data_IF_035370015834
#
_entry.id   IF_035370015834
#
_cell.length_a   1.000
_cell.length_b   1.000
_cell.length_c   1.000
_cell.angle_alpha   90.00
_cell.angle_beta   90.00
_cell.angle_gamma   90.00
#
_symmetry.space_group_name_H-M   'P 1'
#
loop_
_entity.id
_entity.type
_entity.pdbx_description
1 polymer ?
#
# COMPACT_ATOMS: atom_id res chain seq x y z
N UNK A 1 30.08 -0.87 -2.72
CA UNK A 1 30.11 -0.01 -3.65
C UNK A 1 27.93 -0.22 -4.37
N UNK A 2 27.56 0.81 -4.59
CA UNK A 2 26.25 1.47 -4.92
C UNK A 2 26.54 1.54 -6.36
N UNK A 3 25.53 1.00 -7.29
CA UNK A 3 25.69 0.84 -8.60
C UNK A 3 23.92 1.62 -8.38
N UNK A 4 23.70 2.40 -9.66
CA UNK A 4 22.38 2.37 -9.75
C UNK A 4 21.98 3.34 -11.87
N UNK A 5 20.89 3.15 -12.24
CA UNK A 5 21.04 2.98 -13.55
C UNK A 5 19.61 3.84 -13.75
N UNK A 6 18.61 4.21 -14.40
CA UNK A 6 17.94 4.78 -14.70
C UNK A 6 16.44 4.12 -14.81
N UNK A 7 15.48 3.78 -14.94
CA UNK A 7 14.43 2.57 -14.86
C UNK A 7 13.19 3.70 -15.13
N UNK A 8 12.41 2.88 -15.84
CA UNK A 8 10.83 3.54 -16.18
C UNK A 8 10.31 2.74 -16.53
N UNK A 9 9.13 2.24 -15.70
CA UNK A 9 8.00 1.29 -15.82
C UNK A 9 6.60 2.03 -16.45
N UNK A 10 6.20 1.54 -17.91
CA UNK A 10 4.61 2.13 -18.39
C UNK A 10 3.50 1.55 -17.58
N UNK A 11 2.69 1.90 -17.17
CA UNK A 11 1.32 1.65 -16.95
C UNK A 11 0.79 1.25 -17.34
N UNK A 12 -0.49 0.32 -17.16
CA UNK A 12 -1.08 -0.24 -18.45
C UNK A 12 -2.09 0.87 -18.70
N UNK A 13 -2.90 1.43 -17.76
CA UNK A 13 -3.30 2.32 -18.40
C UNK A 13 -3.12 3.42 -17.09
N UNK A 14 -3.37 4.91 -17.62
CA UNK A 14 -3.10 5.72 -16.62
C UNK A 14 -3.87 5.54 -15.48
N UNK A 15 -3.15 5.42 -14.44
CA UNK A 15 -4.45 6.25 -12.83
C UNK A 15 -4.87 7.58 -12.99
N UNK A 16 -5.55 7.81 -12.35
CA UNK A 16 -6.12 9.06 -12.34
C UNK A 16 -6.21 9.22 -10.26
N UNK A 17 -5.69 10.03 -9.68
CA UNK A 17 -5.46 9.92 -8.45
C UNK A 17 -5.98 11.75 -8.11
N UNK A 18 -6.19 11.65 -7.12
CA UNK A 18 -6.47 12.98 -6.42
C UNK A 18 -5.79 14.13 -6.66
N UNK A 19 -4.34 13.89 -6.81
CA UNK A 19 -3.32 14.22 -7.10
C UNK A 19 -2.37 14.39 -8.42
N UNK A 20 -3.61 13.99 -9.57
CA UNK A 20 -2.77 14.54 -10.84
C UNK A 20 -3.17 13.12 -11.61
N UNK A 21 -2.47 12.45 -13.04
CA UNK A 21 -2.49 11.52 -13.39
C UNK A 21 -1.21 10.83 -13.63
N UNK A 22 -0.97 9.52 -13.40
CA UNK A 22 -0.44 9.12 -13.44
C UNK A 22 0.39 8.11 -14.30
N UNK A 23 1.19 7.85 -15.44
CA UNK A 23 1.20 7.35 -17.02
C UNK A 23 2.41 6.09 -16.54
N UNK A 24 3.34 6.63 -15.89
CA UNK A 24 4.26 5.60 -15.82
C UNK A 24 5.09 5.90 -14.54
N UNK A 25 6.06 5.29 -14.37
CA UNK A 25 6.94 5.15 -12.86
C UNK A 25 8.44 5.31 -13.03
N UNK A 26 8.95 6.15 -12.73
CA UNK A 26 10.62 6.57 -13.57
C UNK A 26 10.94 6.61 -12.04
N UNK A 27 12.62 6.57 -11.82
CA UNK A 27 13.22 6.29 -10.81
C UNK A 27 14.85 5.76 -11.40
N UNK A 28 14.99 5.33 -10.54
CA UNK A 28 16.35 4.66 -9.76
C UNK A 28 16.44 3.14 -9.87
N UNK A 29 17.06 1.71 -10.71
CA UNK A 29 17.23 0.54 -10.34
C UNK A 29 18.67 0.82 -9.09
N UNK A 30 18.77 0.36 -7.99
CA UNK A 30 20.28 0.43 -6.77
C UNK A 30 20.12 -1.51 -6.78
N UNK A 31 21.71 -1.20 -7.37
CA UNK A 31 22.65 -2.65 -6.88
C UNK A 31 23.47 -1.98 -5.95
N UNK A 32 23.56 -3.01 -4.76
CA UNK A 32 24.55 -2.71 -3.71
C UNK A 32 25.29 -4.32 -3.80
N UNK A 33 26.85 -4.25 -4.08
CA UNK A 33 27.54 -5.62 -4.30
C UNK A 33 28.49 -5.57 -3.10
N UNK A 34 28.58 -6.97 -2.41
CA UNK A 34 29.61 -6.73 -1.57
C UNK A 34 30.20 -8.83 -2.07
N UNK A 35 30.96 -8.86 -2.29
CA UNK A 35 31.95 -9.37 -2.94
C UNK A 35 30.83 -10.12 -4.13
N UNK A 36 30.69 -11.61 -3.79
CA UNK A 36 29.95 -11.78 -5.22
C UNK A 36 28.55 -12.16 -4.90
N UNK A 37 27.77 -11.57 -3.70
CA UNK A 37 26.61 -10.96 -4.00
C UNK A 37 26.06 -9.63 -4.69
N UNK A 38 25.11 -9.58 -4.94
CA UNK A 38 24.30 -8.01 -5.14
C UNK A 38 22.96 -8.26 -4.80
N UNK A 39 22.72 -7.13 -4.38
CA UNK A 39 21.34 -6.90 -3.27
C UNK A 39 20.85 -5.40 -4.77
N UNK A 40 19.37 -6.00 -4.64
CA UNK A 40 18.81 -4.69 -5.72
C UNK A 40 17.53 -4.15 -4.61
N UNK A 41 17.79 -3.17 -5.39
CA UNK A 41 16.90 -1.63 -4.57
C UNK A 41 16.13 -1.10 -5.52
N UNK A 42 14.78 -0.27 -5.52
CA UNK A 42 14.23 0.74 -6.74
C UNK A 42 13.90 2.18 -5.27
N UNK A 43 14.13 2.99 -6.47
CA UNK A 43 13.75 4.07 -6.32
C UNK A 43 12.46 4.86 -6.98
N UNK A 44 11.28 4.91 -6.62
CA UNK A 44 10.27 5.69 -8.00
C UNK A 44 9.78 6.43 -7.21
N UNK A 45 9.76 7.60 -6.93
CA UNK A 45 9.01 8.71 -6.43
C UNK A 45 7.43 8.57 -7.38
N UNK A 46 7.02 8.71 -6.06
CA UNK A 46 5.44 8.77 -6.23
C UNK A 46 4.54 10.63 -6.77
N UNK A 47 4.13 11.10 -7.74
CA UNK A 47 3.94 12.55 -7.47
C UNK A 47 3.00 12.77 -7.13
N UNK A 48 3.55 13.75 -6.51
CA UNK A 48 1.91 14.64 -5.42
C UNK A 48 2.40 13.45 -4.03
N UNK A 49 3.06 12.66 -3.41
CA UNK A 49 3.08 11.80 -2.38
C UNK A 49 5.07 11.89 -1.67
N UNK A 50 5.42 11.87 -2.21
CA UNK A 50 6.80 11.53 -2.07
C UNK A 50 7.71 12.93 -2.00
N UNK A 51 8.48 12.59 -1.28
CA UNK A 51 8.76 14.15 -0.82
C UNK A 51 10.35 14.49 -1.65
N UNK A 52 10.53 13.52 -2.30
CA UNK A 52 11.86 13.70 -3.66
C UNK A 52 11.38 14.01 -4.85
N UNK A 53 11.24 14.90 -5.94
CA UNK A 53 11.29 15.01 -6.97
C UNK A 53 12.28 14.33 -7.84
N UNK A 54 11.84 13.26 -8.96
CA UNK A 54 12.39 12.56 -9.75
C UNK A 54 14.12 13.22 -10.02
N UNK A 55 13.71 14.65 -10.70
CA UNK A 55 15.29 15.38 -10.83
C UNK A 55 16.37 15.46 -9.99
N UNK A 56 15.63 15.52 -8.54
CA UNK A 56 17.19 15.88 -7.39
C UNK A 56 17.17 14.38 -7.35
N UNK A 57 17.01 12.84 -7.49
CA UNK A 57 17.07 11.71 -7.10
C UNK A 57 19.03 11.58 -7.08
N UNK A 58 19.45 11.90 -8.66
CA UNK A 58 20.90 11.93 -9.00
C UNK A 58 21.59 12.29 -8.03
N UNK A 59 20.93 13.39 -7.51
CA UNK A 59 22.24 14.17 -6.84
C UNK A 59 22.13 13.26 -5.79
N UNK A 60 21.34 12.90 -4.87
CA UNK A 60 21.15 12.49 -3.95
C UNK A 60 22.45 10.99 -3.69
N UNK A 61 22.11 10.59 -4.96
CA UNK A 61 22.50 9.21 -5.19
C UNK A 61 23.93 9.22 -5.67
N UNK A 62 24.61 10.29 -6.03
CA UNK A 62 25.83 10.48 -6.63
C UNK A 62 26.59 10.83 -4.80
N UNK A 63 26.01 11.51 -4.60
CA UNK A 63 26.40 12.35 -2.76
C UNK A 63 26.70 10.85 -2.29
N UNK A 64 25.86 10.03 -2.27
CA UNK A 64 25.80 8.64 -1.67
C UNK A 64 26.95 8.29 -2.16
N UNK A 65 27.37 7.60 -3.40
CA UNK A 65 28.68 7.45 -3.72
C UNK A 65 29.35 7.92 -3.55
N UNK A 66 29.44 8.90 -3.80
CA UNK A 66 30.33 9.72 -2.74
C UNK A 66 31.06 9.66 -1.92
N UNK A 67 30.00 9.21 -0.85
CA UNK A 67 30.49 8.97 0.79
C UNK A 67 30.39 10.52 1.10
N UNK A 68 29.47 11.15 0.86
CA UNK A 68 29.25 12.74 1.17
C UNK A 68 28.55 12.70 2.53
N UNK A 69 28.18 13.06 3.32
CA UNK A 69 27.05 12.96 4.63
C UNK A 69 26.32 13.92 4.30
N UNK A 70 25.20 13.55 4.62
CA UNK A 70 23.94 14.14 4.45
C UNK A 70 22.77 13.32 4.44
N UNK A 71 21.50 13.44 4.76
CA UNK A 71 20.28 12.86 5.35
C UNK A 71 19.35 12.87 3.94
N UNK A 72 19.74 11.27 3.59
CA UNK A 72 18.83 11.22 2.20
C UNK A 72 17.53 11.32 2.87
N UNK A 73 16.69 11.40 1.10
CA UNK A 73 15.27 11.38 1.28
C UNK A 73 14.82 10.15 1.85
N UNK A 74 13.28 10.04 2.03
CA UNK A 74 12.63 9.02 2.05
C UNK A 74 12.77 8.05 1.33
N UNK A 75 12.57 8.02 0.10
CA UNK A 75 12.69 7.31 -0.94
C UNK A 75 13.62 7.15 -1.09
N UNK A 76 14.68 7.39 -0.84
CA UNK A 76 15.89 7.25 -1.52
C UNK A 76 16.38 6.30 -0.21
N UNK A 77 16.23 6.58 0.82
CA UNK A 77 16.78 5.55 2.20
C UNK A 77 16.02 4.64 1.58
N UNK A 78 14.75 4.68 1.64
CA UNK A 78 13.70 3.08 1.27
C UNK A 78 14.28 2.39 0.18
N UNK A 79 15.14 2.85 -0.90
CA UNK A 79 15.49 1.89 -1.83
C UNK A 79 16.52 1.37 -1.32
N UNK A 80 17.82 2.02 -0.92
CA UNK A 80 18.88 1.54 -0.44
C UNK A 80 18.72 0.62 0.87
N UNK A 81 18.10 0.81 1.60
CA UNK A 81 17.58 -0.09 2.95
C UNK A 81 17.46 -1.44 2.07
N UNK A 82 16.03 -1.12 1.04
CA UNK A 82 15.84 -2.62 0.11
C UNK A 82 16.90 -3.21 -0.33
N UNK A 83 17.84 -2.49 -0.90
CA UNK A 83 19.14 -3.37 -1.74
C UNK A 83 19.82 -3.96 -0.67
N UNK A 84 20.09 -3.19 0.92
CA UNK A 84 20.94 -4.03 1.89
C UNK A 84 19.93 -5.05 2.25
N UNK A 85 19.11 -5.23 2.74
CA UNK A 85 17.90 -6.54 3.10
C UNK A 85 17.69 -7.67 2.26
N UNK A 86 18.44 -7.40 0.87
CA UNK A 86 18.10 -8.27 -0.51
C UNK A 86 19.24 -8.77 -0.67
N UNK A 87 20.35 -7.88 -0.10
CA UNK A 87 21.74 -8.33 -0.09
C UNK A 87 21.58 -9.68 1.06
N UNK A 88 21.54 -9.35 2.07
CA UNK A 88 21.49 -9.75 3.61
C UNK A 88 20.90 -11.00 2.95
N UNK A 89 19.90 -11.01 2.45
CA UNK A 89 19.02 -12.63 2.58
C UNK A 89 19.83 -13.17 1.25
N UNK A 90 20.32 -12.79 0.73
CA UNK A 90 21.08 -13.74 -0.65
C UNK A 90 22.44 -13.76 0.23
N UNK A 91 23.42 -13.68 1.11
CA UNK A 91 24.32 -13.63 1.85
C UNK A 91 23.61 -15.15 2.76
N UNK A 92 22.73 -15.11 3.11
CA UNK A 92 21.85 -15.94 4.23
C UNK A 92 21.85 -17.03 3.16
N UNK A 93 21.32 -16.98 2.29
CA UNK A 93 20.44 -17.95 0.86
C UNK A 93 19.21 -18.17 1.85
N UNK A 94 18.41 -17.52 1.55
CA UNK A 94 17.10 -17.74 2.71
C UNK A 94 16.16 -16.40 1.69
N UNK A 95 14.70 -16.81 1.86
CA UNK A 95 14.06 -15.60 1.30
C UNK A 95 13.76 -14.75 1.97
N UNK A 96 13.62 -13.36 2.10
CA UNK A 96 13.69 -12.26 2.33
C UNK A 96 12.77 -12.24 3.45
N UNK A 97 11.47 -12.89 3.39
CA UNK A 97 10.32 -13.20 4.23
C UNK A 97 10.94 -13.84 5.82
N UNK A 98 10.96 -15.09 5.23
CA UNK A 98 12.21 -15.79 6.62
C UNK A 98 13.21 -15.05 7.08
N UNK A 99 14.49 -14.60 6.50
CA UNK A 99 15.17 -13.79 7.29
C UNK A 99 14.92 -12.72 8.03
N UNK A 100 13.36 -12.20 7.69
CA UNK A 100 12.83 -11.06 8.65
C UNK A 100 12.35 -11.82 9.80
N UNK A 101 11.89 -13.27 9.91
CA UNK A 101 11.46 -13.61 10.80
C UNK A 101 9.85 -14.65 10.70
N UNK A 102 9.49 -14.37 9.67
CA UNK A 102 8.12 -14.72 9.06
C UNK A 102 8.75 -16.50 9.01
N UNK A 103 7.04 -17.23 9.05
CA UNK A 103 7.06 -18.12 8.85
C UNK A 103 5.86 -18.55 7.36
N UNK A 104 5.54 -17.80 6.92
CA UNK A 104 4.40 -17.44 5.94
C UNK A 104 5.25 -17.16 4.39
N UNK A 105 4.73 -18.22 3.49
CA UNK A 105 5.41 -18.27 1.98
C UNK A 105 4.72 -17.48 0.66
N UNK A 106 3.51 -16.79 1.42
CA UNK A 106 2.53 -16.91 0.47
C UNK A 106 1.81 -15.98 1.08
N UNK A 107 1.23 -14.27 0.33
CA UNK A 107 0.02 -13.37 0.84
C UNK A 107 -1.20 -13.02 0.57
N UNK A 108 -1.89 -12.80 0.83
CA UNK A 108 -3.21 -12.21 0.51
C UNK A 108 -2.87 -11.14 0.12
N UNK A 109 -3.92 -10.57 -1.24
CA UNK A 109 -4.07 -9.46 -1.67
C UNK A 109 -5.37 -8.79 -2.14
N UNK A 110 -5.33 -7.86 -2.02
CA UNK A 110 -7.31 -7.08 -2.44
C UNK A 110 -7.09 -6.89 -3.52
N UNK A 111 -8.74 -6.67 -4.30
CA UNK A 111 -8.44 -6.58 -5.39
C UNK A 111 -8.53 -4.95 -5.41
N UNK A 112 -9.12 -4.14 -6.76
CA UNK A 112 -9.02 -2.83 -6.75
C UNK A 112 -10.18 -2.39 -7.25
N UNK A 113 -11.17 -1.80 -7.08
CA UNK A 113 -12.00 -1.20 -7.92
C UNK A 113 -11.39 0.25 -7.97
N UNK A 114 -11.35 0.84 -9.33
CA UNK A 114 -11.04 1.98 -8.87
C UNK A 114 -12.50 3.25 -9.15
N UNK A 115 -11.94 4.73 -9.18
CA UNK A 115 -13.32 5.16 -9.50
C UNK A 115 -13.87 5.25 -11.08
N UNK A 116 -14.79 4.10 -11.37
CA UNK A 116 -15.31 4.16 -12.59
C UNK A 116 -16.78 3.97 -12.38
N UNK A 117 -17.30 4.20 -13.58
CA UNK A 117 -18.84 4.53 -13.12
C UNK A 117 -19.61 3.06 -12.15
N UNK A 118 -20.62 3.77 -12.09
CA UNK A 118 -21.83 2.71 -11.33
C UNK A 118 -21.97 1.72 -12.87
N UNK A 119 -22.36 2.30 -13.82
CA UNK A 119 -22.91 0.91 -14.55
C UNK A 119 -21.66 -0.03 -14.93
N UNK A 120 -20.37 0.54 -14.91
CA UNK A 120 -18.84 -0.56 -14.73
C UNK A 120 -19.12 -1.47 -13.64
N UNK A 121 -19.88 -0.87 -12.92
CA UNK A 121 -19.14 -1.91 -11.44
C UNK A 121 -19.17 -3.13 -11.23
N UNK A 122 -20.92 -3.37 -11.87
CA UNK A 122 -21.02 -4.97 -11.78
C UNK A 122 -20.09 -6.08 -12.49
N UNK A 123 -19.50 -5.60 -13.90
CA UNK A 123 -18.83 -5.95 -14.41
C UNK A 123 -17.68 -5.97 -13.85
N UNK A 124 -16.42 -5.26 -12.94
CA UNK A 124 -15.54 -5.20 -12.43
C UNK A 124 -15.75 -5.84 -11.21
N UNK A 125 -16.94 -6.22 -10.18
CA UNK A 125 -17.18 -6.65 -9.27
C UNK A 125 -16.88 -8.43 -9.51
N UNK A 126 -17.75 -8.90 -10.20
CA UNK A 126 -17.44 -10.37 -10.69
C UNK A 126 -16.52 -10.21 -11.47
N UNK A 127 -15.50 -9.74 -12.40
CA UNK A 127 -14.01 -9.92 -12.38
C UNK A 127 -13.38 -10.46 -11.32
N UNK A 128 -13.60 -9.71 -10.34
CA UNK A 128 -12.83 -9.70 -9.28
C UNK A 128 -13.20 -11.27 -8.28
N UNK A 129 -14.56 -11.26 -8.60
CA UNK A 129 -14.84 -12.68 -7.80
C UNK A 129 -14.01 -13.79 -8.52
N UNK A 130 -14.44 -13.88 -10.54
CA UNK A 130 -13.65 -15.24 -11.13
C UNK A 130 -12.59 -14.89 -10.53
N UNK A 131 -11.79 -14.37 -10.40
CA UNK A 131 -10.41 -14.01 -10.10
C UNK A 131 -9.85 -14.07 -8.32
N UNK A 132 -10.85 -14.83 -8.04
CA UNK A 132 -11.24 -15.07 -6.43
C UNK A 132 -10.29 -14.54 -5.29
N UNK A 133 -10.32 -13.17 -5.26
CA UNK A 133 -10.28 -12.32 -4.51
C UNK A 133 -11.19 -12.48 -3.02
N UNK A 134 -10.71 -12.73 -2.04
CA UNK A 134 -11.32 -12.62 -0.90
C UNK A 134 -11.75 -11.33 -0.38
N UNK A 135 -10.76 -10.42 -0.64
CA UNK A 135 -10.88 -8.71 -0.26
C UNK A 135 -10.70 -8.36 -1.45
N UNK A 136 -12.01 -7.42 -1.48
CA UNK A 136 -11.79 -6.29 -2.25
C UNK A 136 -12.00 -4.80 -2.02
N UNK A 137 -11.14 -3.90 -2.44
CA UNK A 137 -11.54 -2.43 -2.01
C UNK A 137 -11.99 -1.69 -3.25
N UNK A 138 -12.63 -0.90 -2.53
CA UNK A 138 -13.40 0.18 -3.55
C UNK A 138 -13.24 1.73 -3.14
N UNK A 139 -12.63 2.11 -4.61
CA UNK A 139 -12.92 3.41 -4.18
C UNK A 139 -14.17 4.77 -4.47
N UNK A 140 -14.46 4.94 -2.94
CA UNK A 140 -15.42 6.22 -3.44
C UNK A 140 -15.16 7.55 -2.79
N UNK A 141 -16.16 8.35 -2.86
CA UNK A 141 -15.71 9.74 -2.56
C UNK A 141 -16.81 10.14 -3.75
N UNK A 142 -17.52 9.72 -4.62
CA UNK A 142 -18.49 10.12 -5.73
C UNK A 142 -20.00 10.18 -5.34
N UNK A 143 -20.65 10.57 -6.57
CA UNK A 143 -21.75 11.15 -5.99
C UNK A 143 -22.84 9.40 -6.51
N UNK A 144 -22.10 8.80 -6.95
CA UNK A 144 -22.84 7.63 -6.74
C UNK A 144 -22.20 6.24 -5.71
N UNK A 145 -21.68 7.09 -4.31
CA UNK A 145 -21.71 6.19 -3.86
C UNK A 145 -22.26 5.21 -3.24
N UNK A 146 -23.47 5.64 -2.75
CA UNK A 146 -25.02 4.75 -2.30
C UNK A 146 -25.37 3.33 -3.41
N UNK A 147 -25.10 4.00 -4.08
CA UNK A 147 -25.39 2.95 -5.40
C UNK A 147 -24.29 1.93 -5.43
N UNK A 148 -23.47 2.26 -5.53
CA UNK A 148 -21.90 1.35 -5.32
C UNK A 148 -21.84 0.42 -4.36
N UNK A 149 -22.18 1.17 -2.97
CA UNK A 149 -22.23 0.40 -1.79
C UNK A 149 -23.57 -0.95 -1.71
N UNK A 150 -24.80 -0.27 -2.38
CA UNK A 150 -25.98 -1.20 -2.82
C UNK A 150 -25.56 -2.62 -3.52
N UNK A 151 -24.73 -1.98 -4.46
CA UNK A 151 -24.47 -3.31 -5.36
C UNK A 151 -23.57 -4.07 -4.55
N UNK A 152 -22.34 -3.68 -3.82
CA UNK A 152 -21.69 -4.56 -3.12
C UNK A 152 -22.46 -5.37 -1.92
N UNK A 153 -24.09 -4.91 -0.88
CA UNK A 153 -24.34 -5.79 -0.43
C UNK A 153 -25.02 -7.08 -1.33
N UNK A 154 -25.47 -6.91 -2.53
CA UNK A 154 -26.51 -7.07 -3.33
C UNK A 154 -24.80 -8.63 -3.90
N UNK A 155 -24.35 -8.83 -4.11
CA UNK A 155 -23.25 -9.43 -5.17
C UNK A 155 -22.05 -9.94 -4.23
N UNK A 156 -21.61 -9.24 -3.06
CA UNK A 156 -20.51 -10.28 -2.24
C UNK A 156 -21.26 -11.01 -1.63
N UNK A 157 -20.21 -12.17 -1.22
CA UNK A 157 -21.10 -13.45 -0.61
C UNK A 157 -20.67 -12.78 0.63
N UNK A 158 -21.16 -14.05 1.80
CA UNK A 158 -20.86 -14.16 3.20
C UNK A 158 -19.35 -13.88 3.58
N UNK A 159 -18.41 -14.74 2.90
CA UNK A 159 -17.20 -15.11 2.86
C UNK A 159 -16.40 -13.67 2.58
N UNK A 160 -16.95 -12.72 1.74
CA UNK A 160 -16.21 -12.26 0.72
C UNK A 160 -15.94 -11.00 1.94
N UNK A 161 -14.83 -9.57 1.83
CA UNK A 161 -14.90 -8.53 2.65
C UNK A 161 -14.67 -7.41 1.65
N UNK A 162 -15.18 -6.19 2.14
CA UNK A 162 -14.95 -5.21 1.30
C UNK A 162 -14.28 -3.99 2.07
N UNK A 163 -13.61 -2.99 1.25
CA UNK A 163 -12.29 -1.90 2.37
C UNK A 163 -12.83 -0.81 1.40
N UNK A 164 -13.19 0.55 1.94
CA UNK A 164 -14.11 1.17 1.41
C UNK A 164 -13.35 2.44 1.53
N UNK A 165 -12.75 2.76 0.39
CA UNK A 165 -11.86 4.34 -0.07
C UNK A 165 -12.03 5.33 -0.37
N UNK A 166 -13.06 6.45 -0.02
CA UNK A 166 -12.78 7.54 -0.27
C UNK A 166 -12.14 8.51 -0.34
N UNK A 167 -10.34 8.20 0.20
CA UNK A 167 -9.21 9.19 0.43
C UNK A 167 -9.81 10.45 0.75
N UNK A 168 -10.40 10.18 1.52
CA UNK A 168 -10.45 11.63 2.38
C UNK A 168 -11.48 12.85 1.94
N UNK A 169 -12.64 12.27 1.00
CA UNK A 169 -13.06 12.86 0.08
C UNK A 169 -14.59 13.38 0.58
N UNK A 170 -14.55 12.24 1.91
CA UNK A 170 -16.30 12.85 2.57
C UNK A 170 -16.40 13.85 3.53
N UNK A 171 -17.09 15.14 3.47
CA UNK A 171 -17.45 15.90 4.73
C UNK A 171 -17.72 14.97 5.83
N UNK A 172 -17.75 15.15 6.93
CA UNK A 172 -18.04 14.39 8.21
C UNK A 172 -19.92 13.61 8.28
N UNK A 173 -20.56 15.20 7.48
CA UNK A 173 -21.67 14.84 7.44
C UNK A 173 -21.97 13.78 6.60
N UNK A 174 -20.98 13.56 5.57
CA UNK A 174 -21.72 12.75 4.47
C UNK A 174 -20.59 11.00 4.58
N UNK A 175 -19.67 11.37 5.75
CA UNK A 175 -18.97 10.03 5.97
C UNK A 175 -20.21 8.82 7.30
N UNK A 176 -20.29 9.91 8.33
CA UNK A 176 -21.51 9.58 9.04
C UNK A 176 -22.61 8.85 8.00
N UNK A 177 -23.29 9.43 6.86
CA UNK A 177 -24.28 9.28 6.67
C UNK A 177 -24.39 7.58 5.38
N UNK A 178 -22.95 8.06 5.16
CA UNK A 178 -22.37 6.92 3.93
C UNK A 178 -21.63 5.72 4.39
N UNK A 179 -21.60 5.64 5.83
CA UNK A 179 -21.00 4.88 6.76
C UNK A 179 -21.90 4.00 7.65
N UNK A 180 -23.15 4.25 7.98
CA UNK A 180 -24.44 4.25 8.30
C UNK A 180 -24.88 2.90 7.26
N UNK A 181 -25.10 3.83 6.02
CA UNK A 181 -25.83 2.84 5.34
C UNK A 181 -25.02 1.58 5.12
N UNK A 182 -23.72 1.46 4.68
CA UNK A 182 -22.75 0.78 4.73
C UNK A 182 -22.97 -0.70 5.79
N UNK A 183 -22.58 0.06 6.76
CA UNK A 183 -22.59 -1.14 8.32
C UNK A 183 -24.41 -1.50 8.27
N UNK A 184 -25.29 -0.73 7.69
CA UNK A 184 -26.16 -1.58 8.00
C UNK A 184 -26.77 -2.21 6.94
N UNK A 185 -25.81 -2.33 5.51
CA UNK A 185 -26.30 -3.31 4.48
C UNK A 185 -25.07 -4.30 4.20
N UNK A 186 -23.46 -3.96 4.61
CA UNK A 186 -22.64 -4.86 4.71
C UNK A 186 -22.46 -5.65 5.61
N UNK A 187 -22.34 -5.39 6.63
CA UNK A 187 -22.65 -6.30 8.14
C UNK A 187 -21.27 -6.17 8.38
N UNK A 188 -20.91 -7.28 9.05
CA UNK A 188 -19.51 -8.31 8.89
C UNK A 188 -18.46 -8.32 7.26
N UNK A 189 -19.43 -8.17 6.43
CA UNK A 189 -18.45 -8.58 5.23
C UNK A 189 -17.67 -6.82 4.85
N UNK A 190 -18.11 -6.12 5.98
CA UNK A 190 -17.45 -4.55 5.78
C UNK A 190 -16.11 -4.14 6.77
N UNK A 191 -14.96 -4.95 5.94
CA UNK A 191 -13.68 -4.90 6.92
C UNK A 191 -13.40 -3.66 7.44
N UNK A 192 -13.35 -2.47 6.38
CA UNK A 192 -12.79 -1.32 7.65
C UNK A 192 -13.12 -0.28 6.50
N UNK A 193 -13.49 1.20 6.48
CA UNK A 193 -13.37 2.20 5.77
C UNK A 193 -11.87 2.85 6.17
N UNK A 194 -11.53 3.50 5.13
CA UNK A 194 -9.75 4.02 4.84
C UNK A 194 -10.01 5.14 4.50
N UNK A 195 -9.26 6.07 5.28
CA UNK A 195 -9.52 7.69 5.24
C UNK A 195 -11.14 8.25 4.78
N UNK A 196 -12.20 8.13 5.81
CA UNK A 196 -13.34 8.61 5.53
C UNK A 196 -13.33 10.07 5.40
N UNK A 197 -12.32 11.21 5.93
CA UNK A 197 -12.24 12.30 6.01
C UNK A 197 -11.19 12.69 5.85
N UNK A 198 -11.44 14.27 5.52
CA UNK A 198 -9.47 14.56 5.76
C UNK A 198 -8.78 15.22 6.38
N UNK A 199 -9.27 14.81 7.57
CA UNK A 199 -8.07 15.49 8.74
C UNK A 199 -8.63 14.65 9.86
N UNK A 200 -7.39 15.03 10.95
CA UNK A 200 -7.81 14.00 12.25
C UNK A 200 -8.78 14.60 13.28
N UNK A 201 -8.71 16.29 13.01
CA UNK A 201 -10.20 16.72 14.21
C UNK A 201 -11.24 15.88 13.21
N UNK A 202 -11.77 16.01 12.13
CA UNK A 202 -12.84 15.35 11.62
C UNK A 202 -13.19 13.63 11.60
N UNK A 203 -12.04 12.97 12.07
CA UNK A 203 -11.96 12.06 12.35
C UNK A 203 -12.24 11.45 13.61
N UNK A 204 -11.64 12.29 14.74
CA UNK A 204 -12.13 12.47 16.09
C UNK A 204 -13.63 12.38 16.15
N UNK A 205 -14.38 13.28 15.44
CA UNK A 205 -15.27 13.26 15.80
C UNK A 205 -16.27 12.07 15.16
N UNK A 206 -15.84 11.83 13.73
CA UNK A 206 -16.68 10.14 13.41
C UNK A 206 -16.55 9.12 13.73
N UNK A 207 -15.16 9.10 14.89
CA UNK A 207 -14.54 7.74 15.66
C UNK A 207 -16.01 7.71 16.44
N UNK A 208 -16.53 8.58 17.13
CA UNK A 208 -17.37 8.61 18.23
C UNK A 208 -19.31 8.32 17.33
N UNK A 209 -18.87 8.36 16.17
CA UNK A 209 -20.44 8.57 15.30
C UNK A 209 -21.20 7.16 14.74
N UNK A 210 -19.74 6.62 14.44
CA UNK A 210 -20.13 5.24 13.53
C UNK A 210 -19.02 4.13 14.26
N UNK A 211 -19.92 2.88 13.97
CA UNK A 211 -19.13 1.84 14.63
C UNK A 211 -17.87 0.80 13.54
N UNK A 212 -18.20 1.30 11.99
CA UNK A 212 -16.70 0.85 11.44
C UNK A 212 -15.46 0.47 11.88
N UNK A 213 -14.83 -0.53 11.34
CA UNK A 213 -13.37 -0.12 12.22
C UNK A 213 -12.70 0.69 10.82
N UNK A 214 -12.06 1.60 11.42
CA UNK A 214 -11.43 2.70 10.67
C UNK A 214 -9.17 2.59 10.46
N UNK A 215 -9.78 2.50 8.94
CA UNK A 215 -7.94 2.66 8.42
C UNK A 215 -7.72 3.95 8.29
N UNK A 216 -6.42 4.05 8.38
CA UNK A 216 -5.33 5.48 8.48
C UNK A 216 -4.57 5.04 7.35
N UNK A 217 -4.43 6.25 6.14
CA UNK A 217 -3.43 5.93 5.47
C UNK A 217 -2.57 7.55 5.14
N UNK A 218 -3.23 8.15 4.88
CA UNK A 218 -2.19 10.00 4.48
C UNK A 218 -2.63 10.36 5.56
N UNK A 219 -3.75 10.04 6.19
CA UNK A 219 -4.57 10.91 7.28
C UNK A 219 -3.38 10.89 8.64
N UNK A 220 -2.37 9.59 8.69
CA UNK A 220 -1.02 9.58 9.72
C UNK A 220 0.04 10.33 9.17
N UNK A 221 -0.09 10.59 7.72
CA UNK A 221 1.29 10.71 7.23
C UNK A 221 2.14 12.21 7.90
N UNK A 222 1.37 12.85 8.02
CA UNK A 222 1.62 14.25 8.87
C UNK A 222 2.65 13.99 9.97
N UNK A 223 4.12 14.50 10.16
CA UNK A 223 4.62 14.75 11.19
C UNK A 223 3.57 14.73 13.06
N UNK A 224 3.39 13.92 13.88
CA UNK A 224 2.99 14.00 15.19
C UNK A 224 1.20 12.94 14.75
N UNK A 225 1.52 13.20 13.20
CA UNK A 225 -0.06 12.92 13.37
C UNK A 225 -0.59 11.32 13.38
N UNK A 226 0.19 10.22 13.79
CA UNK A 226 0.31 8.79 14.04
C UNK A 226 -0.08 8.97 15.40
N UNK A 227 1.00 9.76 15.90
CA UNK A 227 0.87 9.70 17.77
C UNK A 227 -0.41 10.01 18.29
N UNK A 228 -0.99 11.44 17.56
CA UNK A 228 -2.29 12.00 17.93
C UNK A 228 -3.28 10.28 17.89
N UNK A 229 -2.81 9.93 16.60
CA UNK A 229 -4.41 8.73 15.90
C UNK A 229 -4.01 7.63 17.26
N UNK A 230 -2.67 7.26 17.47
CA UNK A 230 -2.51 6.11 18.33
C UNK A 230 -3.18 6.69 20.01
N UNK A 231 -2.70 7.91 20.40
CA UNK A 231 -3.21 8.64 21.41
C UNK A 231 -4.83 8.88 22.08
N UNK A 232 -5.42 9.08 20.94
CA UNK A 232 -6.88 9.32 20.80
C UNK A 232 -7.82 8.25 20.66
N UNK A 233 -7.06 7.16 19.98
CA UNK A 233 -7.71 5.63 19.69
C UNK A 233 -8.63 5.95 18.61
N UNK A 234 -7.78 6.27 17.32
CA UNK A 234 -8.27 6.58 16.19
C UNK A 234 -8.82 5.88 14.60
N UNK A 235 -7.66 4.79 14.96
CA UNK A 235 -7.83 3.97 14.03
C UNK A 235 -7.50 2.45 14.94
N UNK A 236 -8.15 1.50 13.71
CA UNK A 236 -8.23 0.16 13.98
C UNK A 236 -7.16 -0.38 13.00
N UNK A 237 -6.50 -0.14 11.71
CA UNK A 237 -5.70 -0.24 10.59
C UNK A 237 -4.85 0.95 10.60
N UNK A 238 -3.98 0.22 9.93
CA UNK A 238 -2.62 1.78 9.45
C UNK A 238 -2.57 0.87 8.26
N UNK A 239 -2.64 1.70 7.08
CA UNK A 239 -1.80 0.95 6.03
C UNK A 239 -0.57 1.89 5.40
N UNK A 240 0.60 1.09 5.32
CA UNK A 240 1.60 1.66 5.35
C UNK A 240 2.63 1.32 3.83
N UNK A 241 3.17 2.18 3.34
CA UNK A 241 3.92 2.24 2.52
C UNK A 241 4.98 2.46 2.44
N UNK A 242 5.45 1.57 2.35
CA UNK A 242 7.07 1.79 2.90
C UNK A 242 8.00 2.26 1.62
N UNK A 243 7.88 2.02 0.44
CA UNK A 243 8.72 3.24 -0.32
C UNK A 243 9.12 4.69 0.47
N UNK A 244 7.37 4.96 0.92
CA UNK A 244 7.17 6.57 1.22
C UNK A 244 7.35 6.61 2.82
N UNK A 245 7.92 5.66 3.68
CA UNK A 245 8.52 5.56 5.23
C UNK A 245 9.61 5.24 5.11
N UNK A 246 10.63 5.13 4.27
CA UNK A 246 11.68 5.25 4.32
C UNK A 246 12.12 3.51 4.62
N UNK A 247 11.62 2.62 3.80
CA UNK A 247 11.86 1.35 3.68
C UNK A 247 11.74 0.36 4.62
N UNK A 248 12.03 -1.20 4.85
CA UNK A 248 12.08 -1.83 5.42
C UNK A 248 12.12 -1.45 7.51
N UNK A 249 13.30 -0.97 7.56
CA UNK A 249 13.41 -0.79 8.87
C UNK A 249 12.80 0.56 9.72
N UNK A 250 12.80 0.98 9.00
CA UNK A 250 11.22 2.43 9.38
C UNK A 250 9.76 1.80 9.10
N UNK A 251 9.31 0.91 8.14
CA UNK A 251 8.26 0.05 8.48
C UNK A 251 8.08 -0.36 9.48
N UNK A 252 9.22 -1.68 10.08
CA UNK A 252 9.13 -2.33 11.11
C UNK A 252 9.12 -1.97 12.37
N UNK A 253 9.63 -0.55 12.23
CA UNK A 253 9.54 0.51 13.57
C UNK A 253 8.04 0.47 13.70
N UNK A 254 7.53 0.73 12.75
CA UNK A 254 6.05 1.50 12.71
C UNK A 254 5.45 0.70 12.99
N UNK A 255 5.49 -0.57 12.41
CA UNK A 255 4.23 -2.03 12.79
C UNK A 255 4.47 -2.39 14.02
N UNK A 256 5.82 -2.25 14.52
CA UNK A 256 5.84 -2.82 16.07
C UNK A 256 5.21 -1.99 17.11
N UNK A 257 4.93 -0.52 16.33
CA UNK A 257 4.51 0.46 17.47
C UNK A 257 2.77 0.33 17.23
N UNK A 258 2.08 0.14 15.88
CA UNK A 258 1.31 -0.06 15.70
C UNK A 258 0.73 -1.44 16.02
N UNK A 259 1.23 -1.98 16.38
CA UNK A 259 0.54 -3.59 16.74
C UNK A 259 0.85 -3.69 18.10
N UNK A 260 1.89 -3.21 18.90
CA UNK A 260 1.61 -2.73 20.80
C UNK A 260 0.49 -2.41 20.95
N UNK A 261 -0.30 -1.61 19.84
CA UNK A 261 -1.51 -0.66 20.55
C UNK A 261 -2.54 -1.41 20.09
N UNK A 262 -2.58 -2.65 19.40
CA UNK A 262 -3.31 -3.29 18.76
C UNK A 262 -4.06 -3.41 17.66
N UNK A 263 -2.98 -2.33 16.75
CA UNK A 263 -3.65 -1.84 15.57
C UNK A 263 -3.47 -2.96 14.08
N UNK A 264 -4.04 -3.25 13.47
CA UNK A 264 -3.20 -4.01 12.06
C UNK A 264 -2.96 -3.38 11.05
N UNK A 265 -1.54 -3.91 10.41
CA UNK A 265 -1.13 -3.28 9.43
C UNK A 265 -1.25 -4.02 8.31
N UNK A 266 -1.40 -3.33 7.55
CA UNK A 266 -1.75 -3.36 6.24
C UNK A 266 -0.31 -2.68 5.07
N UNK A 267 0.32 -3.58 4.56
CA UNK A 267 1.41 -2.79 3.58
C UNK A 267 0.71 -2.45 2.32
N UNK A 268 1.29 -1.38 1.56
CA UNK A 268 0.86 -1.12 -0.14
C UNK A 268 1.61 -0.83 -0.97
N UNK A 269 1.29 -0.73 -1.73
CA UNK A 269 1.96 -0.41 -3.05
C UNK A 269 1.99 0.91 -3.25
N UNK A 270 2.97 1.67 -3.92
CA UNK A 270 3.26 3.12 -4.84
C UNK A 270 3.03 2.83 -6.10
N UNK A 271 2.40 1.59 -6.91
CA UNK A 271 2.49 1.13 -7.61
C UNK A 271 4.25 0.95 -8.05
N UNK A 272 4.58 0.39 -7.68
CA UNK A 272 6.13 -0.10 -7.41
C UNK A 272 6.42 -1.02 -8.29
N UNK A 273 7.68 -1.23 -9.00
CA UNK A 273 8.63 -2.08 -9.97
C UNK A 273 8.51 -3.27 -9.60
N UNK A 274 8.84 -4.62 -10.59
CA UNK A 274 9.22 -5.68 -9.77
C UNK A 274 10.19 -5.94 -8.74
N UNK A 275 10.98 -4.93 -8.30
CA UNK A 275 12.21 -4.75 -7.23
C UNK A 275 10.90 -4.68 -5.49
N UNK A 276 10.82 -3.18 -6.04
CA UNK A 276 10.19 -2.84 -4.72
C UNK A 276 9.09 -3.74 -4.48
N UNK A 277 8.04 -4.54 -5.59
CA UNK A 277 7.03 -5.00 -5.01
C UNK A 277 7.72 -6.33 -4.51
N UNK A 278 8.30 -6.99 -5.11
CA UNK A 278 8.96 -8.17 -4.33
C UNK A 278 8.54 -8.19 -3.06
N UNK A 279 9.66 -6.94 -3.01
CA UNK A 279 10.46 -6.72 -1.81
C UNK A 279 9.43 -6.59 -0.48
N UNK A 280 8.00 -5.67 -0.65
CA UNK A 280 6.96 -5.73 -0.16
C UNK A 280 6.59 -6.55 0.07
N UNK A 281 6.35 -7.48 -0.92
CA UNK A 281 5.45 -8.71 -0.85
C UNK A 281 5.93 -9.51 0.77
N UNK A 282 7.12 -9.80 0.76
CA UNK A 282 7.62 -10.74 1.60
C UNK A 282 7.92 -10.04 3.19
N UNK A 283 8.03 -8.69 3.09
CA UNK A 283 7.77 -7.54 3.83
C UNK A 283 6.03 -7.84 4.70
N UNK A 284 5.32 -7.91 4.12
CA UNK A 284 3.83 -8.18 4.15
C UNK A 284 3.96 -9.36 4.71
N UNK A 285 4.19 -10.56 4.45
CA UNK A 285 4.44 -11.83 4.67
C UNK A 285 4.89 -12.22 6.44
N UNK A 286 5.97 -11.25 6.46
CA UNK A 286 6.53 -11.73 7.98
C UNK A 286 5.40 -10.23 8.78
N UNK A 287 5.09 -9.16 8.69
CA UNK A 287 4.45 -8.12 9.30
C UNK A 287 2.81 -8.56 9.86
N UNK A 288 2.31 -8.85 8.80
CA UNK A 288 1.32 -9.64 8.72
C UNK A 288 0.39 -10.44 8.05
N UNK A 289 1.00 -11.65 8.30
CA UNK A 289 0.38 -12.43 7.26
C UNK A 289 -0.91 -13.20 6.95
N UNK A 290 -1.79 -12.65 8.09
CA UNK A 290 -3.14 -13.59 7.51
C UNK A 290 -3.78 -12.22 7.27
N UNK A 291 -3.81 -10.78 6.71
CA UNK A 291 -4.49 -9.66 6.37
C UNK A 291 -4.33 -9.84 4.81
N UNK A 292 -5.08 -9.45 4.23
CA UNK A 292 -4.91 -9.11 2.98
C UNK A 292 -4.32 -7.88 2.78
N UNK A 293 -3.27 -7.17 1.75
CA UNK A 293 -2.39 -6.53 1.21
C UNK A 293 -3.16 -5.90 0.22
N UNK A 294 -2.10 -4.53 0.48
CA UNK A 294 -2.64 -3.75 -1.09
C UNK A 294 -1.31 -3.60 -1.88
N UNK A 295 -1.24 -4.95 -2.19
CA UNK A 295 -0.25 -5.61 -3.27
C UNK A 295 -0.43 -6.01 -4.29
N UNK A 296 -1.56 -6.13 -4.46
CA UNK A 296 -2.09 -6.80 -5.80
C UNK A 296 -1.80 -5.66 -6.75
N UNK A 297 -0.97 -5.15 -6.96
CA UNK A 297 -0.89 -3.64 -8.29
C UNK A 297 -0.15 -4.49 -9.57
N UNK A 298 0.70 -5.77 -9.32
CA UNK A 298 1.36 -6.29 -10.63
C UNK A 298 0.93 -5.95 -11.92
N UNK A 299 -0.49 -6.24 -12.21
CA UNK A 299 -1.14 -6.37 -12.95
C UNK A 299 -1.10 -4.96 -13.63
N UNK A 300 -1.02 -3.72 -12.78
CA UNK A 300 -1.33 -2.35 -13.65
C UNK A 300 -0.17 -1.96 -14.36
N UNK A 301 0.95 -2.59 -13.46
CA UNK A 301 2.68 -2.54 -14.90
C UNK A 301 2.99 -2.94 -16.18
N UNK A 302 3.32 -2.29 -16.78
CA UNK A 302 3.53 -3.18 -17.95
C UNK A 302 5.00 -3.65 -18.32
N UNK A 303 5.25 -4.63 -17.20
CA UNK A 303 6.58 -5.19 -17.34
C UNK A 303 6.86 -6.48 -17.31
N UNK A 304 7.94 -7.34 -18.16
CA UNK A 304 7.56 -8.81 -17.75
C UNK A 304 8.32 -9.38 -16.29
N UNK A 305 8.41 -8.62 -15.55
CA UNK A 305 9.56 -8.94 -14.31
C UNK A 305 8.23 -8.58 -13.31
N UNK A 306 6.92 -8.71 -13.25
CA UNK A 306 5.92 -8.52 -12.81
C UNK A 306 5.05 -10.21 -12.77
N UNK A 307 5.50 -10.95 -14.01
CA UNK A 307 4.87 -12.39 -14.01
C UNK A 307 4.51 -13.20 -12.99
N UNK A 308 5.76 -13.18 -11.74
CA UNK A 308 5.90 -13.95 -10.68
C UNK A 308 4.95 -13.10 -9.53
N UNK A 309 4.69 -11.94 -9.87
CA UNK A 309 3.87 -11.08 -8.47
C UNK A 309 2.18 -10.83 -8.71
N UNK A 310 2.03 -11.62 -10.32
CA UNK A 310 0.56 -11.26 -10.69
C UNK A 310 -0.34 -12.51 -9.49
N UNK A 311 -1.54 -11.86 -8.76
CA UNK A 311 -2.13 -12.78 -7.71
C UNK A 311 -2.51 -13.69 -8.50
N UNK A 312 -2.85 -15.10 -8.15
CA UNK A 312 -3.58 -16.53 -8.18
C UNK A 312 -4.55 -16.15 -6.95
N UNK A 313 -5.86 -16.67 -7.39
CA UNK A 313 -6.89 -16.68 -6.41
C UNK A 313 -6.91 -15.73 -5.24
N UNK A 314 -6.15 -14.56 -5.62
CA UNK A 314 -6.46 -13.68 -4.56
C UNK A 314 -4.96 -13.66 -3.64
N UNK A 315 -4.07 -14.74 -4.23
CA UNK A 315 -2.87 -14.41 -3.59
C UNK A 315 -1.35 -14.67 -4.26
N UNK A 316 -0.29 -14.44 -3.57
CA UNK A 316 0.98 -14.42 -4.17
C UNK A 316 2.00 -15.06 -3.70
N UNK A 317 2.46 -16.05 -3.97
CA UNK A 317 3.25 -17.20 -3.58
C UNK A 317 5.12 -16.25 -3.51
N UNK A 318 5.13 -16.68 -2.48
CA UNK A 318 6.55 -16.13 -2.62
C UNK A 318 7.93 -17.22 -2.56
N UNK A 319 9.20 -16.97 -3.16
CA UNK A 319 10.21 -17.95 -3.13
C UNK A 319 11.43 -17.17 -2.17
#
# INVERSE_FOLDING_TARGET
>A
MIQFEKVSYQLXEPIITARGKISNRVGYFIRIRDXDNSGEGEILPLPGWSSVPYQDLEXELENISXGINFVPSDEVRSGINMANWNLKALQIGAPLWSVLGGASNSIKVNGXIGGIAVKEFPESLERLQRDGYSVIKVKLGFSDDFEKIKLLSEVLSSSQKVRLDPNGMWSLGEASERLEYATKTLGERLEYVEDPVSTLDELFHLRKMVSVPIAADDLIRKKGALEYGLQNKLMDYVVVKPSLXGGIDDTLXXAKEXQSNGIQVVISSTYDGPVGLRTWCHLAAYVSPDLAHGLGTAVFIDDKGMGPLVPTDGKISLT
#
